data_IF_853674303070
#
_entry.id   IF_853674303070
#
_cell.length_a   1.000
_cell.length_b   1.000
_cell.length_c   1.000
_cell.angle_alpha   90.00
_cell.angle_beta   90.00
_cell.angle_gamma   90.00
#
_symmetry.space_group_name_H-M   'P 1'
#
loop_
_entity.id
_entity.type
_entity.pdbx_description
1 polymer ?
#
# COMPACT_ATOMS: atom_id res chain seq x y z
N UNK A 1 6.49 -2.03 -14.45
CA UNK A 1 8.31 -1.50 -14.97
C UNK A 1 8.49 -0.05 -15.00
N UNK A 2 7.35 0.78 -15.65
CA UNK A 2 7.69 2.33 -15.93
C UNK A 2 7.32 2.90 -13.46
N UNK A 3 6.00 2.54 -13.31
CA UNK A 3 5.71 2.82 -11.91
C UNK A 3 7.43 2.95 -11.15
N UNK A 4 8.24 2.03 -11.07
CA UNK A 4 9.15 1.99 -10.30
C UNK A 4 10.41 2.83 -10.74
N UNK A 5 10.84 3.05 -12.57
CA UNK A 5 11.37 3.87 -12.97
C UNK A 5 11.01 5.36 -12.38
N UNK A 6 9.79 5.94 -12.28
CA UNK A 6 9.01 7.16 -11.63
C UNK A 6 9.58 6.88 -10.38
N UNK A 7 9.34 6.41 -9.36
CA UNK A 7 9.33 6.23 -8.18
C UNK A 7 11.32 6.64 -7.58
N UNK A 8 12.32 5.54 -8.24
CA UNK A 8 13.31 6.08 -8.31
C UNK A 8 14.06 6.79 -8.45
N UNK A 9 13.29 7.75 -9.88
CA UNK A 9 14.07 8.90 -10.51
C UNK A 9 13.29 10.39 -9.32
N UNK A 10 12.15 10.03 -9.69
CA UNK A 10 11.53 11.59 -8.55
C UNK A 10 12.06 12.30 -7.79
N UNK A 11 12.91 11.75 -6.46
CA UNK A 11 13.90 11.98 -5.65
C UNK A 11 14.65 12.83 -6.02
N UNK A 12 15.64 12.25 -7.21
CA UNK A 12 16.49 12.95 -7.47
C UNK A 12 16.41 13.69 -8.63
N UNK A 13 15.29 14.29 -9.26
CA UNK A 13 14.78 15.75 -10.00
C UNK A 13 14.09 16.62 -8.91
N UNK A 14 13.86 16.12 -8.05
CA UNK A 14 13.36 17.16 -6.42
C UNK A 14 14.25 17.67 -5.78
N UNK A 15 15.81 17.04 -5.48
CA UNK A 15 16.68 17.59 -5.37
C UNK A 15 17.69 18.26 -6.02
N UNK A 16 17.06 18.51 -7.46
CA UNK A 16 17.79 18.78 -8.71
C UNK A 16 17.40 20.70 -8.84
N UNK A 17 15.86 20.59 -8.58
CA UNK A 17 14.96 21.92 -8.86
C UNK A 17 15.08 22.29 -7.68
N UNK A 18 14.64 21.75 -6.23
CA UNK A 18 14.48 22.74 -4.91
C UNK A 18 15.71 23.15 -4.62
N UNK A 19 15.87 24.73 -3.65
CA UNK A 19 16.42 25.52 -2.73
C UNK A 19 17.46 24.60 -1.81
N UNK A 20 18.69 24.50 -1.48
CA UNK A 20 20.00 23.84 -0.45
C UNK A 20 18.71 23.23 0.87
N UNK A 21 18.11 24.82 1.36
CA UNK A 21 17.19 24.71 2.76
C UNK A 21 16.20 23.49 2.47
N UNK A 22 15.24 23.32 1.36
CA UNK A 22 14.11 22.97 1.26
C UNK A 22 14.39 20.92 0.59
N UNK A 23 15.50 20.87 0.15
CA UNK A 23 16.17 19.42 -0.49
C UNK A 23 15.53 18.34 0.31
N UNK A 24 15.77 18.43 1.63
CA UNK A 24 15.37 17.52 2.91
C UNK A 24 13.90 17.20 2.87
N UNK A 25 13.57 18.29 2.80
CA UNK A 25 11.45 18.69 3.28
C UNK A 25 11.27 18.09 2.00
N UNK A 26 11.89 18.16 0.70
CA UNK A 26 10.89 17.88 -0.25
C UNK A 26 11.07 16.50 -0.68
N UNK A 27 12.20 15.77 -0.18
CA UNK A 27 12.39 14.62 -0.65
C UNK A 27 11.82 13.64 0.70
N UNK A 28 11.72 13.85 1.80
CA UNK A 28 10.67 13.57 2.87
C UNK A 28 9.28 13.80 2.60
N UNK A 29 9.03 14.51 1.58
CA UNK A 29 6.99 14.94 1.65
C UNK A 29 6.78 13.47 0.35
N UNK A 30 7.68 13.72 -0.67
CA UNK A 30 7.68 13.11 -1.80
C UNK A 30 7.38 11.37 -0.80
N UNK A 31 8.59 10.93 0.06
CA UNK A 31 8.66 9.69 -0.05
C UNK A 31 6.95 9.09 1.08
N UNK A 32 6.93 10.23 1.83
CA UNK A 32 5.30 10.20 2.73
C UNK A 32 4.69 10.17 1.48
N UNK A 33 4.14 10.99 0.47
CA UNK A 33 2.67 10.82 -0.52
C UNK A 33 2.55 9.29 -1.26
N UNK A 34 4.00 8.83 -1.62
CA UNK A 34 4.07 7.83 -1.90
C UNK A 34 4.10 6.51 -1.07
N UNK A 35 3.92 6.73 0.28
CA UNK A 35 3.66 5.89 1.12
C UNK A 35 2.42 5.72 1.31
N UNK A 36 2.02 6.93 1.37
CA UNK A 36 0.17 7.20 2.24
C UNK A 36 -0.90 6.68 0.80
N UNK A 37 -0.70 7.23 -0.35
CA UNK A 37 -0.79 6.65 -1.44
C UNK A 37 -0.85 5.73 -2.29
N UNK A 38 0.32 4.92 -2.17
CA UNK A 38 0.18 3.27 -2.27
C UNK A 38 0.55 2.74 -1.30
N UNK A 39 1.13 3.13 -0.30
CA UNK A 39 1.70 2.03 1.15
C UNK A 39 0.13 1.18 1.92
N UNK A 40 -0.55 2.15 2.14
CA UNK A 40 -1.68 2.11 2.75
C UNK A 40 -2.44 1.39 2.07
N UNK A 41 -3.10 1.79 0.60
CA UNK A 41 -4.50 1.22 0.35
C UNK A 41 -3.57 -0.22 -0.70
N UNK A 42 -2.58 -0.23 -0.96
CA UNK A 42 -2.56 -1.47 -1.18
C UNK A 42 -2.77 -2.84 -0.45
N UNK A 43 -2.53 -3.09 1.13
CA UNK A 43 -2.71 -4.31 1.78
C UNK A 43 -4.14 -3.74 2.02
N UNK A 44 -4.74 -2.47 2.42
CA UNK A 44 -6.73 -2.43 2.14
C UNK A 44 -7.07 -2.99 1.25
N UNK A 45 -6.96 -3.24 0.06
CA UNK A 45 -7.13 -3.33 -0.82
C UNK A 45 -7.02 -4.75 -1.25
N UNK A 46 -5.61 -5.46 -0.95
CA UNK A 46 -5.42 -6.80 -0.47
C UNK A 46 -6.46 -7.74 0.18
N UNK A 47 -6.96 -7.39 1.17
CA UNK A 47 -6.94 -7.62 2.90
C UNK A 47 -8.71 -7.48 2.26
N UNK A 48 -9.28 -6.76 1.48
CA UNK A 48 -10.67 -6.61 1.59
C UNK A 48 -10.62 -7.64 0.03
N UNK A 49 -9.80 -7.40 -0.81
CA UNK A 49 -9.97 -8.99 -1.98
C UNK A 49 -10.13 -10.17 -0.98
N UNK A 50 -9.20 -10.50 -0.38
CA UNK A 50 -9.01 -12.02 0.32
C UNK A 50 -10.68 -11.49 0.85
N UNK A 51 -10.94 -11.30 1.53
CA UNK A 51 -12.52 -11.26 2.47
C UNK A 51 -13.23 -10.96 1.60
N UNK A 52 -13.82 -11.00 0.14
CA UNK A 52 -14.28 -11.09 -0.82
C UNK A 52 -14.52 -12.26 -1.13
N UNK A 53 -13.57 -13.11 -1.33
CA UNK A 53 -13.08 -14.46 -1.39
C UNK A 53 -12.89 -15.11 -0.52
N UNK A 54 -13.87 -15.19 0.76
CA UNK A 54 -13.51 -15.89 2.04
C UNK A 54 -14.50 -17.09 1.71
N UNK A 55 -13.95 -18.14 2.04
CA UNK A 55 -14.79 -19.34 1.67
C UNK A 55 -15.57 -19.55 3.38
N UNK A 56 -14.04 -19.55 4.31
CA UNK A 56 -14.50 -19.85 5.98
C UNK A 56 -14.22 -18.85 7.16
N UNK A 57 -14.80 -17.92 7.69
CA UNK A 57 -14.51 -17.03 8.55
C UNK A 57 -14.56 -17.49 9.81
N UNK A 58 -13.27 -16.77 10.69
CA UNK A 58 -12.79 -17.31 12.01
C UNK A 58 -14.04 -17.12 12.78
N UNK A 59 -13.87 -17.30 14.20
CA UNK A 59 -15.18 -16.54 15.03
C UNK A 59 -13.95 -16.30 16.12
N UNK A 60 -14.54 -15.20 17.10
CA UNK A 60 -13.86 -14.56 18.06
C UNK A 60 -14.11 -15.44 19.20
N UNK A 61 -13.61 -15.29 19.93
CA UNK A 61 -14.55 -15.90 21.31
C UNK A 61 -15.19 -15.37 22.16
N UNK A 62 -15.32 -13.94 21.48
CA UNK A 62 -16.42 -13.18 21.92
C UNK A 62 -17.93 -13.61 20.82
N UNK A 63 -18.00 -14.29 19.96
CA UNK A 63 -19.31 -14.42 18.94
C UNK A 63 -18.97 -14.00 18.25
N UNK A 64 -17.77 -13.36 17.27
CA UNK A 64 -18.03 -11.87 16.34
C UNK A 64 -17.08 -12.59 14.86
N UNK A 65 -17.37 -12.40 13.69
CA UNK A 65 -16.74 -12.54 12.56
C UNK A 65 -15.20 -12.10 12.45
N UNK A 66 -14.23 -12.95 13.31
CA UNK A 66 -12.91 -13.04 13.22
C UNK A 66 -12.37 -12.31 11.13
N UNK A 67 -10.72 -12.95 11.08
CA UNK A 67 -10.27 -12.82 9.99
C UNK A 67 -10.56 -14.34 9.30
N UNK A 68 -10.27 -13.91 7.90
CA UNK A 68 -10.91 -15.11 7.17
C UNK A 68 -9.62 -15.79 7.29
N UNK A 69 -9.83 -17.62 7.09
CA UNK A 69 -9.11 -18.81 7.40
C UNK A 69 -8.35 -19.58 6.41
N UNK A 70 -10.12 -19.27 5.60
CA UNK A 70 -9.59 -19.94 3.84
C UNK A 70 -10.49 -19.46 2.90
N UNK A 71 -9.49 -18.98 2.30
CA UNK A 71 -10.22 -17.91 0.66
C UNK A 71 -10.09 -18.97 -0.53
N UNK A 72 -10.96 -18.48 -1.45
CA UNK A 72 -10.59 -18.99 -3.09
C UNK A 72 -9.58 -18.81 -3.86
N UNK A 73 -8.56 -19.50 -4.14
CA UNK A 73 -7.44 -19.04 -4.77
C UNK A 73 -7.74 -18.78 -6.07
N UNK A 74 -9.05 -19.43 -6.72
CA UNK A 74 -9.73 -19.45 -8.23
C UNK A 74 -9.84 -17.84 -8.39
N UNK A 75 -11.02 -17.46 -7.65
CA UNK A 75 -11.34 -16.14 -7.74
C UNK A 75 -10.65 -15.24 -7.03
N UNK A 76 -9.35 -15.13 -6.70
CA UNK A 76 -8.16 -14.42 -6.19
C UNK A 76 -7.45 -14.34 -7.47
N UNK A 77 -7.47 -14.93 -8.35
CA UNK A 77 -6.48 -15.29 -9.48
C UNK A 77 -6.76 -14.16 -10.45
#
# INVERSE_FOLDING_TARGET
>A
MAGALLIASAPLFLRRCLPSELKSLGVGVYMLLIRTLAGIPSPIYFGALIDKTCLMWGTKPCGGRGACRMYDTHSFR
#
